data_IF_486217716898
#
_entry.id   IF_486217716898
#
_cell.length_a   1.000
_cell.length_b   1.000
_cell.length_c   1.000
_cell.angle_alpha   90.00
_cell.angle_beta   90.00
_cell.angle_gamma   90.00
#
_symmetry.space_group_name_H-M   'P 1'
#
loop_
_entity.id
_entity.type
_entity.pdbx_description
1 polymer ?
#
# COMPACT_ATOMS: atom_id res chain seq x y z
N UNK A 1 47.90 -13.65 -36.82
CA UNK A 1 47.98 -13.57 -35.46
C UNK A 1 46.57 -13.04 -35.18
N UNK A 2 45.67 -13.61 -34.55
CA UNK A 2 44.31 -13.60 -34.13
C UNK A 2 44.07 -12.67 -33.33
N UNK A 3 43.32 -12.85 -32.36
CA UNK A 3 42.30 -11.98 -31.16
C UNK A 3 42.18 -9.93 -31.73
N UNK A 4 41.21 -9.67 -31.68
CA UNK A 4 39.71 -10.25 -31.21
C UNK A 4 39.61 -9.67 -29.85
N UNK A 5 38.74 -9.14 -28.98
CA UNK A 5 38.54 -8.38 -27.67
C UNK A 5 38.04 -7.24 -28.45
N UNK A 6 36.92 -7.10 -28.75
CA UNK A 6 35.21 -7.11 -28.33
C UNK A 6 35.63 -6.81 -27.13
N UNK A 7 35.67 -5.53 -26.50
CA UNK A 7 35.30 -5.29 -25.52
C UNK A 7 34.09 -4.81 -25.22
N UNK A 8 33.01 -5.71 -25.56
CA UNK A 8 31.68 -5.82 -25.57
C UNK A 8 31.52 -4.81 -24.02
N UNK A 9 31.25 -3.89 -24.25
CA UNK A 9 29.75 -3.33 -24.31
C UNK A 9 29.14 -3.55 -23.24
N UNK A 10 29.47 -4.17 -21.90
CA UNK A 10 28.99 -4.46 -20.72
C UNK A 10 28.35 -3.25 -19.72
N UNK A 11 27.07 -3.53 -21.20
CA UNK A 11 26.04 -2.37 -20.48
C UNK A 11 25.52 -2.34 -18.51
N UNK A 12 25.71 -0.89 -18.39
CA UNK A 12 24.83 -0.30 -18.21
C UNK A 12 22.75 -1.24 -18.09
N UNK A 13 23.08 -1.99 -17.09
CA UNK A 13 22.14 -1.95 -16.76
C UNK A 13 22.21 -2.51 -14.68
N UNK A 14 21.82 -1.63 -14.52
CA UNK A 14 21.97 -1.54 -12.84
C UNK A 14 21.13 -3.03 -12.47
N UNK A 15 21.80 -4.34 -12.16
CA UNK A 15 21.01 -5.40 -11.59
C UNK A 15 19.71 -4.96 -11.12
N UNK A 16 18.80 -5.29 -11.70
CA UNK A 16 17.46 -4.86 -10.87
C UNK A 16 17.42 -6.42 -10.09
N UNK A 17 17.59 -6.24 -8.33
CA UNK A 17 17.67 -7.39 -7.72
C UNK A 17 16.18 -7.91 -7.72
N UNK A 18 15.74 -8.61 -8.01
CA UNK A 18 14.34 -9.07 -8.16
C UNK A 18 14.01 -10.31 -6.58
N UNK A 19 13.23 -10.28 -6.47
CA UNK A 19 12.72 -10.46 -4.95
C UNK A 19 11.86 -11.26 -5.19
N UNK A 20 11.59 -12.94 -4.73
CA UNK A 20 10.06 -13.68 -5.42
C UNK A 20 9.13 -13.04 -4.06
N UNK A 21 8.09 -13.11 -3.64
CA UNK A 21 7.13 -12.96 -3.27
C UNK A 21 6.42 -14.43 -2.80
N UNK A 22 5.86 -14.94 -2.18
CA UNK A 22 4.87 -16.12 -1.79
C UNK A 22 4.07 -16.11 -1.29
N UNK A 23 3.00 -16.68 -1.79
CA UNK A 23 1.53 -15.70 -0.90
C UNK A 23 1.27 -17.02 -0.36
N UNK A 24 0.07 -17.26 0.64
CA UNK A 24 -0.86 -17.97 1.46
C UNK A 24 -1.23 -19.21 0.73
N UNK A 25 -1.58 -18.79 -0.96
CA UNK A 25 -2.12 -19.54 -1.87
C UNK A 25 -0.80 -20.61 -2.85
N UNK A 26 0.66 -20.19 -2.24
CA UNK A 26 1.59 -20.70 -3.03
C UNK A 26 2.02 -20.15 -4.48
N UNK A 27 1.41 -19.24 -4.69
CA UNK A 27 1.70 -18.36 -5.77
C UNK A 27 3.20 -17.42 -5.68
N UNK A 28 3.82 -17.06 -6.65
CA UNK A 28 4.88 -16.67 -6.70
C UNK A 28 4.66 -15.33 -7.27
N UNK A 29 5.41 -14.50 -6.96
CA UNK A 29 5.47 -13.00 -7.67
C UNK A 29 6.84 -11.94 -7.52
N UNK A 30 7.29 -12.07 -8.70
CA UNK A 30 8.47 -11.52 -8.87
C UNK A 30 8.40 -9.59 -9.10
N UNK A 31 8.78 -9.07 -8.20
CA UNK A 31 9.42 -8.00 -7.67
C UNK A 31 10.20 -6.95 -7.72
N UNK A 32 10.39 -5.89 -7.86
CA UNK A 32 11.65 -5.53 -8.07
C UNK A 32 12.02 -4.87 -6.34
N UNK A 33 13.57 -4.76 -6.22
CA UNK A 33 13.86 -4.62 -4.87
C UNK A 33 12.96 -3.51 -4.27
N UNK A 34 13.34 -2.08 -5.37
CA UNK A 34 13.25 -0.83 -5.03
C UNK A 34 10.92 -1.11 -4.97
N UNK A 35 10.46 -2.04 -5.45
CA UNK A 35 9.11 -1.86 -4.84
C UNK A 35 9.06 -2.75 -3.61
N UNK A 36 9.58 -3.75 -3.29
CA UNK A 36 9.59 -4.72 -2.15
C UNK A 36 10.06 -4.01 -1.24
N UNK A 37 10.70 -2.96 -1.01
CA UNK A 37 11.28 -1.83 0.02
C UNK A 37 10.35 -1.02 0.78
N UNK A 38 9.34 -0.79 -0.21
CA UNK A 38 8.23 -0.45 0.38
C UNK A 38 7.31 -0.71 1.29
N UNK A 39 7.52 -2.50 1.74
CA UNK A 39 7.32 -2.96 2.85
C UNK A 39 8.37 -2.96 3.63
N UNK A 40 8.10 -2.33 4.71
CA UNK A 40 9.14 -2.12 6.15
C UNK A 40 10.01 -3.53 6.54
N UNK A 41 8.62 -4.91 6.26
CA UNK A 41 8.95 -6.57 7.11
C UNK A 41 9.36 -6.81 5.86
N UNK A 42 9.29 -6.64 4.54
CA UNK A 42 10.36 -7.22 3.25
C UNK A 42 11.52 -6.63 3.29
N UNK A 43 11.82 -5.24 3.47
CA UNK A 43 12.93 -4.44 3.63
C UNK A 43 13.84 -5.40 4.82
N UNK A 44 13.62 -5.51 5.75
CA UNK A 44 14.20 -5.92 7.04
C UNK A 44 14.53 -7.28 6.76
N UNK A 45 13.93 -8.21 5.80
CA UNK A 45 14.53 -9.29 5.37
C UNK A 45 15.20 -9.47 4.32
N UNK A 46 14.84 -8.56 3.34
CA UNK A 46 16.16 -8.12 2.21
C UNK A 46 17.60 -7.86 3.11
N UNK A 47 17.58 -6.94 3.86
CA UNK A 47 18.77 -6.46 4.55
C UNK A 47 19.21 -7.76 5.97
N UNK A 48 18.26 -8.53 5.92
CA UNK A 48 19.59 -9.43 6.79
C UNK A 48 19.67 -10.74 5.16
N UNK A 49 19.35 -10.82 4.60
CA UNK A 49 19.81 -11.71 3.05
C UNK A 49 18.77 -12.99 3.27
N UNK A 50 17.53 -12.96 3.94
CA UNK A 50 16.56 -13.94 3.89
C UNK A 50 15.70 -14.30 2.61
N UNK A 51 16.62 -13.52 2.06
CA UNK A 51 15.29 -13.90 0.10
C UNK A 51 15.75 -14.94 -0.32
N UNK A 52 16.86 -15.86 -0.26
CA UNK A 52 17.17 -16.75 -0.54
C UNK A 52 15.92 -18.01 -0.53
N UNK A 53 15.49 -18.14 -1.72
CA UNK A 53 13.97 -19.19 -2.21
C UNK A 53 12.53 -18.32 -1.92
N UNK A 54 12.95 -17.05 -1.42
CA UNK A 54 11.43 -15.99 -1.68
C UNK A 54 10.94 -16.03 -0.26
N UNK A 55 9.92 -15.17 -0.21
CA UNK A 55 9.50 -14.71 1.24
C UNK A 55 8.35 -14.96 1.36
N UNK A 56 8.04 -15.98 2.07
CA UNK A 56 6.94 -16.07 2.11
C UNK A 56 5.61 -15.51 3.01
N UNK A 57 4.60 -15.22 2.50
CA UNK A 57 3.63 -14.45 3.13
C UNK A 57 2.18 -15.42 3.54
N UNK A 58 2.56 -15.89 4.42
CA UNK A 58 1.04 -16.71 4.89
C UNK A 58 -0.16 -16.36 4.97
N UNK A 59 0.11 -14.62 5.65
CA UNK A 59 -1.48 -14.31 5.62
C UNK A 59 -1.82 -13.25 4.52
N UNK A 60 -1.70 -12.98 3.66
CA UNK A 60 -1.70 -12.72 2.80
C UNK A 60 -1.77 -13.51 0.77
N UNK A 61 -3.28 -13.37 0.65
CA UNK A 61 -3.85 -14.25 -0.80
C UNK A 61 -3.14 -13.81 -1.59
N UNK A 62 -2.95 -14.42 -3.10
CA UNK A 62 -2.30 -13.71 -4.10
C UNK A 62 -3.03 -12.63 -4.88
N UNK A 63 -4.53 -12.76 -4.97
CA UNK A 63 -5.25 -11.46 -5.47
C UNK A 63 -5.13 -10.28 -4.21
N UNK A 64 -4.89 -10.34 -3.55
CA UNK A 64 -4.61 -9.15 -2.08
C UNK A 64 -3.09 -8.81 -2.70
N UNK A 65 -2.18 -9.68 -2.63
CA UNK A 65 -0.97 -9.77 -3.21
C UNK A 65 -0.55 -9.17 -4.23
N UNK A 66 -1.19 -9.29 -5.01
CA UNK A 66 -0.78 -8.40 -6.70
C UNK A 66 -1.28 -7.15 -6.57
N UNK A 67 -2.91 -7.02 -5.87
CA UNK A 67 -3.03 -5.51 -5.61
C UNK A 67 -1.87 -4.50 -4.99
N UNK A 68 -1.31 -5.42 -3.54
CA UNK A 68 -0.46 -4.26 -3.21
C UNK A 68 0.93 -4.25 -3.62
N UNK A 69 1.45 -5.07 -4.43
CA UNK A 69 2.44 -5.31 -5.83
C UNK A 69 2.37 -3.98 -6.42
N UNK A 70 1.05 -3.80 -7.04
CA UNK A 70 0.51 -2.95 -8.34
C UNK A 70 0.55 -1.12 -7.24
N UNK A 71 0.10 -0.86 -6.10
CA UNK A 71 0.25 -0.07 -5.13
C UNK A 71 1.99 -0.04 -5.07
N UNK A 72 2.64 -0.85 -4.61
CA UNK A 72 4.00 -0.37 -4.62
C UNK A 72 4.61 0.13 -5.78
N UNK A 73 4.38 -0.73 -6.90
CA UNK A 73 5.10 -0.03 -7.71
C UNK A 73 4.61 1.03 -8.60
N UNK A 74 3.38 1.42 -8.19
CA UNK A 74 3.22 3.08 -8.53
C UNK A 74 3.87 3.91 -7.99
N UNK A 75 3.93 3.49 -6.08
CA UNK A 75 4.55 4.73 -5.45
C UNK A 75 6.09 4.60 -4.89
N UNK A 76 6.54 3.59 -5.46
CA UNK A 76 7.97 3.28 -5.27
C UNK A 76 8.75 4.53 -5.56
N UNK A 77 8.49 4.91 -7.41
CA UNK A 77 9.35 6.38 -7.55
C UNK A 77 9.21 7.71 -6.57
N UNK A 78 7.86 7.52 -5.92
CA UNK A 78 8.07 8.60 -5.05
C UNK A 78 8.90 8.37 -3.96
N UNK A 79 8.28 7.15 -3.29
CA UNK A 79 8.89 7.17 -1.89
C UNK A 79 10.51 7.08 -2.00
N UNK A 80 11.12 6.74 -2.85
CA UNK A 80 12.70 7.06 -3.37
C UNK A 80 13.10 8.59 -3.79
N UNK A 81 11.88 9.08 -4.32
CA UNK A 81 12.19 10.43 -4.73
C UNK A 81 12.34 11.23 -3.16
N UNK A 82 11.52 11.26 -2.28
CA UNK A 82 10.98 12.07 -0.80
C UNK A 82 12.37 11.29 -0.23
N UNK A 83 12.66 10.15 0.14
CA UNK A 83 14.25 9.87 1.12
C UNK A 83 15.58 10.17 0.65
N UNK A 84 15.66 10.52 -0.66
CA UNK A 84 16.88 11.27 -1.40
C UNK A 84 17.33 13.04 -0.99
N UNK A 85 16.18 13.44 -0.62
CA UNK A 85 16.07 15.03 -0.63
C UNK A 85 16.01 15.23 0.98
N UNK A 86 17.30 15.66 2.22
CA UNK A 86 17.12 16.49 2.84
C UNK A 86 16.79 17.97 2.36
N UNK A 87 15.87 18.40 2.73
CA UNK A 87 14.99 20.14 2.37
C UNK A 87 15.80 20.84 1.26
N UNK A 88 15.13 20.71 0.13
CA UNK A 88 15.15 22.20 0.16
C UNK A 88 13.50 22.28 -0.81
N UNK A 89 13.03 23.97 -0.27
CA UNK A 89 11.97 24.51 -0.74
C UNK A 89 12.43 24.43 -2.50
N UNK A 90 11.12 24.65 -3.06
CA UNK A 90 10.77 25.43 -4.08
C UNK A 90 11.18 24.62 -5.80
N UNK A 91 11.47 23.56 -6.29
CA UNK A 91 11.52 23.81 -7.60
C UNK A 91 10.51 22.65 -8.58
N UNK A 92 9.65 23.27 -9.26
CA UNK A 92 9.14 22.84 -10.24
C UNK A 92 9.79 21.58 -11.40
N UNK A 93 10.69 21.25 -11.36
CA UNK A 93 11.39 20.29 -11.87
C UNK A 93 10.94 18.82 -12.03
N UNK A 94 10.06 18.29 -12.14
CA UNK A 94 9.41 17.31 -12.34
C UNK A 94 10.48 16.03 -12.51
N UNK A 95 11.13 15.53 -11.76
CA UNK A 95 12.32 14.39 -11.93
C UNK A 95 11.73 13.24 -13.32
N UNK A 96 11.84 13.24 -14.25
CA UNK A 96 12.02 12.51 -15.26
C UNK A 96 11.36 11.03 -14.83
N UNK A 97 9.83 10.67 -14.82
CA UNK A 97 9.33 9.49 -14.54
C UNK A 97 9.12 9.33 -12.99
N UNK A 98 8.96 9.83 -12.33
CA UNK A 98 7.93 10.65 -10.97
C UNK A 98 6.89 10.81 -11.08
N UNK A 99 5.57 10.14 -10.93
CA UNK A 99 4.09 10.59 -10.75
C UNK A 99 3.59 11.70 -9.74
N UNK A 100 3.12 12.66 -10.71
CA UNK A 100 3.11 13.87 -9.57
C UNK A 100 1.97 13.06 -8.33
N UNK A 101 1.79 14.56 -7.56
CA UNK A 101 1.02 14.03 -6.13
C UNK A 101 -0.49 13.94 -6.81
N UNK A 102 -0.90 14.67 -7.88
CA UNK A 102 -1.94 14.86 -8.55
C UNK A 102 -2.19 12.76 -8.97
N UNK A 103 -1.63 12.83 -10.00
CA UNK A 103 -1.69 11.79 -10.51
C UNK A 103 -1.63 10.68 -9.48
N UNK A 104 -0.94 10.21 -8.64
CA UNK A 104 -0.70 9.36 -7.71
C UNK A 104 -2.38 9.01 -6.56
N UNK A 105 -3.36 10.45 -6.51
CA UNK A 105 -3.99 10.78 -5.81
C UNK A 105 -5.29 9.96 -6.61
N UNK A 106 -5.19 10.30 -8.35
CA UNK A 106 -6.33 9.67 -9.01
C UNK A 106 -6.00 8.20 -9.30
N UNK A 107 -5.12 7.83 -9.21
CA UNK A 107 -4.65 6.25 -9.24
C UNK A 107 -5.16 5.75 -8.14
N UNK A 108 -4.82 6.22 -6.54
CA UNK A 108 -4.83 5.56 -5.66
C UNK A 108 -6.67 6.08 -5.32
N UNK A 109 -7.50 6.62 -5.38
CA UNK A 109 -8.85 6.98 -5.99
C UNK A 109 -9.53 5.39 -6.46
N UNK A 110 -8.98 5.45 -7.09
CA UNK A 110 -9.36 4.46 -8.52
C UNK A 110 -9.32 2.75 -8.00
N UNK A 111 -7.96 2.78 -7.50
CA UNK A 111 -7.35 1.84 -6.64
C UNK A 111 -8.33 0.81 -5.43
N UNK A 112 -8.97 2.02 -4.78
CA UNK A 112 -9.73 1.73 -3.72
C UNK A 112 -11.33 1.69 -4.34
N UNK A 113 -11.81 1.70 -5.55
CA UNK A 113 -12.40 1.21 -5.79
C UNK A 113 -12.54 0.35 -5.84
N UNK A 114 -13.00 -1.29 -4.72
CA UNK A 114 -13.00 -2.38 -4.66
C UNK A 114 -14.43 -2.36 -3.48
N UNK A 115 -14.84 -4.00 -3.76
CA UNK A 115 -15.58 -4.02 -2.66
C UNK A 115 -14.93 -3.93 -1.17
N UNK A 116 -16.06 -4.04 -0.12
CA UNK A 116 -15.75 -3.48 1.53
C UNK A 116 -14.48 -5.08 1.53
N UNK A 117 -14.79 -6.34 1.37
CA UNK A 117 -13.77 -7.65 2.03
C UNK A 117 -12.93 -7.31 1.15
N UNK A 118 -12.40 -6.42 0.04
CA UNK A 118 -11.04 -6.79 -0.63
C UNK A 118 -10.41 -5.14 0.29
N UNK A 119 -11.34 -4.31 0.51
CA UNK A 119 -10.84 -3.06 1.24
C UNK A 119 -9.86 -3.75 2.44
N UNK A 120 -11.07 -4.46 3.43
CA UNK A 120 -10.60 -4.39 4.99
C UNK A 120 -9.76 -5.59 4.58
N UNK A 121 -9.50 -6.48 3.60
CA UNK A 121 -8.22 -7.64 3.42
C UNK A 121 -7.03 -6.67 2.83
N UNK A 122 -7.16 -5.84 2.34
CA UNK A 122 -5.97 -5.02 1.90
C UNK A 122 -5.63 -4.11 2.91
N UNK A 123 -6.72 -3.44 4.07
CA UNK A 123 -6.00 -2.82 5.24
C UNK A 123 -5.20 -3.85 6.27
N UNK A 124 -5.60 -5.03 6.04
CA UNK A 124 -4.81 -6.27 6.77
C UNK A 124 -3.65 -6.57 6.28
N UNK A 125 -3.62 -6.82 4.71
CA UNK A 125 -2.09 -6.80 4.37
C UNK A 125 -1.01 -5.87 4.60
N UNK A 126 -1.86 -4.42 4.16
CA UNK A 126 -0.95 -2.88 4.33
C UNK A 126 -0.30 -3.06 5.78
N UNK A 127 -0.91 -3.60 6.36
CA UNK A 127 -0.51 -3.19 8.14
C UNK A 127 0.59 -5.02 8.72
N UNK A 128 0.19 -5.59 7.90
CA UNK A 128 0.89 -7.29 7.95
C UNK A 128 2.84 -6.78 7.32
N UNK A 129 2.41 -6.36 5.93
CA UNK A 129 3.58 -5.92 5.27
C UNK A 129 4.12 -4.58 5.73
N UNK A 130 3.51 -3.82 6.71
CA UNK A 130 4.43 -2.03 6.95
C UNK A 130 4.07 -1.34 6.00
N UNK A 131 3.66 -1.60 5.67
CA UNK A 131 3.33 -0.35 4.35
C UNK A 131 2.63 0.90 4.65
N UNK A 132 2.76 2.07 5.22
CA UNK A 132 2.46 3.14 5.97
C UNK A 132 1.30 3.35 5.21
N UNK A 133 2.15 4.12 3.52
CA UNK A 133 1.29 4.53 2.64
C UNK A 133 0.01 3.71 2.46
N UNK A 134 -0.09 2.98 2.30
CA UNK A 134 -1.65 1.93 1.46
C UNK A 134 -2.04 1.58 2.84
N UNK A 135 -1.64 1.46 4.27
CA UNK A 135 -2.58 1.61 5.66
C UNK A 135 -3.22 3.09 5.55
N UNK A 136 -2.91 4.18 5.68
CA UNK A 136 -2.79 5.43 5.81
C UNK A 136 -4.22 5.89 4.60
N UNK A 137 -3.99 5.78 3.57
CA UNK A 137 -4.35 5.55 2.53
C UNK A 137 -6.14 4.78 2.33
N UNK A 138 -5.97 3.17 3.32
CA UNK A 138 -7.44 2.54 3.41
C UNK A 138 -8.06 3.26 4.26
N UNK A 139 -7.13 3.42 5.70
CA UNK A 139 -7.84 3.38 6.68
C UNK A 139 -8.96 4.99 5.98
N UNK A 140 -8.34 6.00 5.44
CA UNK A 140 -8.63 7.47 4.85
C UNK A 140 -9.93 7.00 4.40
N UNK A 141 -10.01 6.47 3.56
CA UNK A 141 -11.26 5.35 2.65
C UNK A 141 -12.32 4.97 3.05
N UNK A 142 -12.29 4.12 4.35
CA UNK A 142 -13.02 3.80 5.62
C UNK A 142 -13.63 5.10 5.74
N UNK A 143 -12.63 5.94 6.61
CA UNK A 143 -13.08 7.74 7.25
C UNK A 143 -13.92 8.02 6.44
N UNK A 144 -13.85 8.31 5.12
CA UNK A 144 -14.44 9.03 4.18
C UNK A 144 -15.59 8.44 3.89
N UNK A 145 -16.04 7.13 3.86
CA UNK A 145 -16.83 6.55 3.35
C UNK A 145 -17.84 6.84 5.02
N UNK A 146 -17.98 7.12 5.98
CA UNK A 146 -18.30 7.10 7.36
C UNK A 146 -18.84 8.25 7.29
N UNK A 147 -17.91 9.67 6.88
CA UNK A 147 -18.28 10.80 6.76
C UNK A 147 -19.37 11.26 6.31
N UNK A 148 -20.52 12.05 7.42
CA UNK A 148 -21.56 12.55 6.85
C UNK A 148 -22.60 11.02 7.41
N UNK A 149 -22.40 10.34 7.32
CA UNK A 149 -23.38 9.30 7.60
C UNK A 149 -23.90 9.19 9.18
N UNK A 150 -25.33 8.74 8.93
CA UNK A 150 -25.75 8.59 10.77
C UNK A 150 -25.16 7.95 11.31
N UNK A 151 -25.18 7.36 12.35
CA UNK A 151 -24.74 6.13 13.36
C UNK A 151 -25.75 4.19 12.87
N UNK A 152 -26.85 5.15 12.34
CA UNK A 152 -27.76 3.61 11.44
C UNK A 152 -27.48 3.66 10.39
N UNK A 153 -27.12 4.40 9.44
CA UNK A 153 -26.38 4.07 8.20
C UNK A 153 -25.02 3.57 8.10
N UNK A 154 -24.32 4.03 9.29
CA UNK A 154 -22.96 3.18 9.16
C UNK A 154 -23.28 1.84 9.50
N UNK A 155 -24.16 1.39 10.46
CA UNK A 155 -24.77 0.38 10.92
C UNK A 155 -24.65 -0.63 9.83
N UNK A 156 -26.18 0.02 8.66
CA UNK A 156 -26.27 -0.89 7.75
C UNK A 156 -25.13 -0.90 6.44
N UNK A 157 -24.28 -0.28 6.42
CA UNK A 157 -23.30 -0.41 5.46
C UNK A 157 -22.99 -1.19 5.67
N UNK A 158 -22.17 -1.72 7.21
CA UNK A 158 -20.88 -2.69 8.13
C UNK A 158 -21.88 -3.50 8.64
N UNK A 159 -23.28 -3.93 7.91
CA UNK A 159 -23.48 -5.36 8.84
C UNK A 159 -23.60 -5.08 10.14
N UNK A 160 -23.41 -4.27 10.98
CA UNK A 160 -23.42 -3.94 12.33
C UNK A 160 -24.61 -4.26 13.18
N UNK A 161 -24.79 -5.08 13.72
CA UNK A 161 -26.04 -4.89 14.62
C UNK A 161 -26.06 -4.02 16.10
N UNK A 162 -26.66 -3.55 16.08
CA UNK A 162 -27.25 -2.52 17.34
C UNK A 162 -26.86 -3.66 18.57
N UNK A 163 -26.34 -3.40 19.37
CA UNK A 163 -26.20 -3.71 20.57
C UNK A 163 -26.51 -2.85 21.84
N UNK A 164 -27.18 -1.89 21.65
CA UNK A 164 -27.38 -0.46 22.60
C UNK A 164 -28.86 -1.26 22.72
N UNK A 165 -29.62 -0.73 24.00
CA UNK A 165 -31.21 -0.57 24.35
C UNK A 165 -31.60 0.87 23.77
N UNK A 166 -32.52 0.65 24.00
CA UNK A 166 -33.15 2.14 23.47
C UNK A 166 -33.22 3.55 24.25
N UNK A 167 -32.71 3.17 25.40
CA UNK A 167 -32.28 3.69 26.36
C UNK A 167 -31.00 4.11 26.72
N UNK A 168 -30.48 3.22 26.46
CA UNK A 168 -28.48 3.81 26.43
C UNK A 168 -28.44 4.44 24.91
N UNK A 169 -28.88 4.05 24.09
CA UNK A 169 -28.37 4.96 22.85
C UNK A 169 -29.32 6.44 22.71
N UNK A 170 -30.24 6.63 23.51
CA UNK A 170 -30.77 8.03 24.22
C UNK A 170 -29.98 9.08 24.32
N UNK A 171 -29.27 7.83 26.09
CA UNK A 171 -28.28 8.93 26.68
C UNK A 171 -27.10 9.24 25.77
N UNK A 172 -26.66 7.90 24.81
CA UNK A 172 -25.25 8.41 24.20
C UNK A 172 -25.69 9.73 23.18
N UNK A 173 -26.88 9.23 22.58
CA UNK A 173 -27.18 10.50 21.53
C UNK A 173 -27.42 12.27 22.26
N UNK A 174 -28.20 12.21 23.54
CA UNK A 174 -27.89 12.90 24.37
C UNK A 174 -26.54 13.79 24.90
N UNK A 175 -25.45 12.84 25.46
CA UNK A 175 -24.39 12.79 25.47
C UNK A 175 -23.53 13.95 24.46
N UNK A 176 -23.61 13.16 23.28
CA UNK A 176 -22.75 13.22 22.13
C UNK A 176 -23.54 14.52 21.21
N UNK A 177 -25.00 14.99 22.09
CA UNK A 177 -25.71 16.10 20.81
C UNK A 177 -24.36 16.97 20.29
N UNK A 178 -23.63 17.24 20.36
CA UNK A 178 -22.37 18.20 19.75
C UNK A 178 -22.09 17.78 18.31
N UNK A 179 -22.01 16.59 18.58
CA UNK A 179 -21.72 15.70 17.28
C UNK A 179 -22.67 15.93 16.10
N UNK A 180 -23.73 16.31 16.17
CA UNK A 180 -24.92 16.48 15.60
C UNK A 180 -25.35 17.86 15.37
N UNK A 181 -25.14 18.58 16.03
CA UNK A 181 -25.36 20.20 15.61
C UNK A 181 -24.25 20.59 14.52
#
# INVERSE_FOLDING_TARGET
>A
MASAGSGDEAAAAAATTMITLISSDNERFEVTEATATLSQTIRHMIEDGCTDGGVPLPNVTSKILAKVIEYCKKHAPAATAAAGEGSSSFSDDAAIGVPSKEELKEFDDAFLEVDQATLFDLILAANYLNIKGLLDLTCQKVADSMKGKTPEQIREMYNIKNDFTPEEEAEIRRENAWAFE
#
